data_IF_617926758756
#
_entry.id   IF_617926758756
#
_cell.length_a   1.000
_cell.length_b   1.000
_cell.length_c   1.000
_cell.angle_alpha   90.00
_cell.angle_beta   90.00
_cell.angle_gamma   90.00
#
_symmetry.space_group_name_H-M   'P 1'
#
loop_
_entity.id
_entity.type
_entity.pdbx_description
1 polymer ?
#
# COMPACT_ATOMS: atom_id res chain seq x y z
N UNK A 1 16.76 -11.76 0.67
CA UNK A 1 15.55 -12.41 0.58
C UNK A 1 15.04 -13.59 1.24
N UNK A 2 15.91 -14.56 1.49
CA UNK A 2 15.98 -15.92 2.34
C UNK A 2 15.30 -15.58 4.34
N UNK A 3 15.48 -14.33 4.45
CA UNK A 3 14.76 -13.69 5.88
C UNK A 3 13.34 -13.55 5.92
N UNK A 4 13.22 -12.36 4.82
CA UNK A 4 11.20 -12.02 4.12
C UNK A 4 10.50 -12.88 3.68
N UNK A 5 10.91 -13.79 2.75
CA UNK A 5 10.31 -14.94 2.10
C UNK A 5 9.15 -15.64 2.85
N UNK A 6 9.87 -16.50 3.97
CA UNK A 6 8.33 -16.54 4.61
C UNK A 6 7.20 -16.29 5.13
N UNK A 7 7.61 -15.14 5.68
CA UNK A 7 6.42 -13.87 5.98
C UNK A 7 5.84 -13.66 4.85
N UNK A 8 6.69 -13.26 4.28
CA UNK A 8 5.92 -12.41 2.89
C UNK A 8 4.63 -13.72 2.23
N UNK A 9 5.45 -15.38 2.17
CA UNK A 9 4.31 -16.15 1.49
C UNK A 9 3.13 -16.59 2.78
N UNK A 10 3.47 -16.74 3.46
CA UNK A 10 2.53 -16.64 4.65
C UNK A 10 1.40 -15.78 4.60
N UNK A 11 1.72 -14.27 4.30
CA UNK A 11 0.71 -13.31 3.88
C UNK A 11 0.28 -13.44 3.14
N UNK A 12 0.30 -13.82 1.84
CA UNK A 12 -0.36 -14.17 0.81
C UNK A 12 -0.87 -15.07 0.92
N UNK A 13 -1.03 -16.08 1.69
CA UNK A 13 -1.29 -17.75 1.50
C UNK A 13 -2.71 -17.25 2.68
N UNK A 14 -2.58 -16.53 3.29
CA UNK A 14 -3.39 -16.21 4.82
C UNK A 14 -4.53 -15.62 4.21
N UNK A 15 -4.16 -14.16 2.93
CA UNK A 15 -4.88 -13.39 2.68
C UNK A 15 -5.63 -14.27 1.34
N UNK A 16 -5.43 -15.01 0.83
CA UNK A 16 -5.90 -16.05 -0.44
C UNK A 16 -6.99 -16.92 -0.04
N UNK A 17 -6.76 -17.36 1.40
CA UNK A 17 -7.69 -18.37 1.61
C UNK A 17 -8.61 -17.39 2.28
N UNK A 18 -8.81 -16.30 3.26
CA UNK A 18 -9.51 -15.68 4.13
C UNK A 18 -10.00 -14.57 3.55
N UNK A 19 -9.17 -13.84 2.56
CA UNK A 19 -9.70 -12.33 1.65
C UNK A 19 -9.89 -11.01 2.71
N UNK A 20 -9.20 -11.14 3.75
CA UNK A 20 -9.27 -10.26 4.78
C UNK A 20 -7.93 -9.76 5.22
N UNK A 21 -8.22 -8.61 5.10
CA UNK A 21 -6.36 -8.06 5.43
C UNK A 21 -6.21 -7.95 6.71
N UNK A 22 -5.12 -8.31 7.39
CA UNK A 22 -4.67 -8.31 8.69
C UNK A 22 -4.67 -6.72 9.22
N UNK A 23 -4.92 -7.01 10.67
CA UNK A 23 -5.36 -5.55 11.22
C UNK A 23 -4.32 -4.65 10.98
N UNK A 24 -4.51 -3.44 10.78
CA UNK A 24 -3.29 -2.57 10.99
C UNK A 24 -2.38 -2.37 8.96
N UNK A 25 -2.32 -3.49 8.46
CA UNK A 25 -1.99 -3.61 7.08
C UNK A 25 -2.33 -2.19 6.24
N UNK A 26 -3.57 -1.43 6.39
CA UNK A 26 -3.63 -0.60 5.78
C UNK A 26 -3.40 0.48 6.33
N UNK A 27 -2.89 0.52 7.39
CA UNK A 27 -2.86 1.72 8.14
C UNK A 27 -1.62 2.68 7.53
N UNK A 28 -1.62 3.93 7.26
CA UNK A 28 -0.60 4.87 6.57
C UNK A 28 -0.44 6.01 7.21
N UNK A 29 0.43 6.60 6.94
CA UNK A 29 0.83 8.10 7.77
C UNK A 29 0.88 9.04 6.52
N UNK A 30 0.12 10.27 6.46
CA UNK A 30 0.32 11.30 5.44
C UNK A 30 1.21 12.02 6.23
N UNK A 31 2.32 12.34 4.62
CA UNK A 31 3.42 12.83 4.97
C UNK A 31 2.75 14.57 3.74
N UNK A 32 2.49 15.63 4.63
CA UNK A 32 2.70 16.52 3.77
C UNK A 32 4.23 17.16 3.44
N UNK A 33 3.83 17.24 1.61
CA UNK A 33 5.40 17.61 1.05
C UNK A 33 4.87 19.01 0.37
N UNK A 34 6.13 19.92 0.71
CA UNK A 34 5.45 20.98 0.23
C UNK A 34 5.58 21.50 -1.41
N UNK A 35 4.98 22.31 -2.07
CA UNK A 35 5.25 22.39 -3.32
C UNK A 35 5.75 23.34 -4.05
N UNK A 36 6.48 24.60 -2.86
CA UNK A 36 6.66 25.61 -2.95
C UNK A 36 7.79 25.91 -1.67
N UNK A 37 8.54 27.03 -2.15
CA UNK A 37 9.72 26.95 -1.15
C UNK A 37 9.54 27.39 0.44
N UNK A 38 8.26 28.03 0.73
CA UNK A 38 7.66 28.30 1.73
C UNK A 38 5.99 28.80 2.06
N UNK A 39 5.69 27.53 2.13
CA UNK A 39 4.34 27.35 1.93
C UNK A 39 2.89 27.86 3.22
N UNK A 40 2.93 28.44 3.25
CA UNK A 40 1.81 29.18 4.15
C UNK A 40 0.44 28.48 4.08
N UNK A 41 -0.03 28.25 2.85
CA UNK A 41 -1.58 27.66 2.82
C UNK A 41 -1.60 26.00 2.38
N UNK A 42 -2.69 25.35 3.23
CA UNK A 42 -2.84 23.65 3.43
C UNK A 42 -2.80 23.09 1.98
N UNK A 43 -3.20 23.81 0.63
CA UNK A 43 -3.42 23.99 -0.39
C UNK A 43 -1.93 23.66 -1.19
N UNK A 44 -0.76 24.69 -1.00
CA UNK A 44 0.39 24.53 -0.96
C UNK A 44 1.31 23.09 -0.59
N UNK A 45 0.27 22.06 0.02
CA UNK A 45 1.54 21.30 0.11
C UNK A 45 0.98 19.99 -0.61
N UNK A 46 1.05 18.75 -0.98
CA UNK A 46 0.99 17.47 -1.74
C UNK A 46 1.10 16.52 -0.48
N UNK A 47 0.11 15.99 -0.38
CA UNK A 47 -0.61 14.84 0.79
C UNK A 47 0.14 13.14 -0.17
N UNK A 48 1.25 12.87 0.33
CA UNK A 48 1.35 11.21 0.58
C UNK A 48 1.02 10.66 1.20
N UNK A 49 0.70 9.35 0.81
CA UNK A 49 0.30 8.18 2.07
C UNK A 49 1.64 7.15 1.83
N UNK A 50 1.86 7.28 3.12
CA UNK A 50 3.39 6.26 3.34
C UNK A 50 2.40 5.24 3.81
N UNK A 51 2.18 4.19 3.15
CA UNK A 51 1.67 2.84 2.97
C UNK A 51 2.42 1.97 3.18
N UNK A 52 2.56 0.70 4.10
CA UNK A 52 3.39 -0.54 3.91
C UNK A 52 3.50 -1.73 2.24
N UNK A 53 4.74 -1.00 2.20
CA UNK A 53 4.66 -1.86 1.30
C UNK A 53 4.50 -3.43 0.77
N UNK A 54 3.87 -4.34 1.82
CA UNK A 54 3.00 -5.47 1.78
C UNK A 54 1.84 -5.32 1.05
N UNK A 55 1.20 -4.22 1.46
CA UNK A 55 -0.47 -4.21 0.84
C UNK A 55 0.04 -3.27 -0.36
N UNK A 56 1.18 -2.59 -0.60
CA UNK A 56 0.93 -2.13 -2.49
C UNK A 56 1.27 -3.16 -3.33
N UNK A 57 2.19 -4.41 -3.07
CA UNK A 57 2.26 -5.35 -3.41
C UNK A 57 1.05 -6.04 -3.89
N UNK A 58 0.36 -6.42 -2.46
CA UNK A 58 -1.05 -7.22 -2.47
C UNK A 58 -2.11 -6.29 -3.46
N UNK A 59 -1.97 -4.91 -3.41
CA UNK A 59 -3.02 -4.47 -4.34
C UNK A 59 -2.93 -4.53 -6.00
N UNK A 60 -1.17 -4.37 -5.93
CA UNK A 60 -0.44 -4.23 -7.64
C UNK A 60 -1.14 -5.67 -7.81
N UNK A 61 -0.83 -6.84 -7.24
CA UNK A 61 -1.54 -8.48 -7.41
C UNK A 61 -2.94 -8.47 -8.06
N UNK A 62 -3.48 -7.98 -6.59
CA UNK A 62 -5.48 -7.54 -7.48
C UNK A 62 -5.68 -6.87 -8.47
N UNK A 63 -4.77 -5.81 -8.72
CA UNK A 63 -4.88 -4.51 -9.95
C UNK A 63 -4.86 -5.69 -11.17
N UNK A 64 -3.63 -6.22 -11.21
CA UNK A 64 -3.02 -7.58 -12.13
C UNK A 64 -4.30 -8.68 -12.80
N UNK A 65 -4.97 -9.02 -11.68
CA UNK A 65 -6.10 -10.49 -11.76
C UNK A 65 -7.16 -9.13 -12.34
N UNK A 66 -7.36 -7.79 -11.77
CA UNK A 66 -8.43 -7.26 -11.96
C UNK A 66 -8.41 -7.08 -13.43
N UNK A 67 -7.21 -6.27 -14.08
CA UNK A 67 -6.75 -6.19 -15.38
C UNK A 67 -7.41 -7.58 -16.76
N UNK A 68 -7.79 -8.79 -16.02
CA UNK A 68 -7.96 -9.54 -17.13
C UNK A 68 -9.66 -9.72 -17.36
N UNK A 69 -10.43 -9.05 -16.25
CA UNK A 69 -11.57 -9.19 -16.89
C UNK A 69 -12.15 -7.70 -16.72
N UNK A 70 -11.49 -6.72 -16.57
CA UNK A 70 -11.76 -5.55 -17.02
C UNK A 70 -11.08 -5.64 -18.93
N UNK A 71 -12.81 -4.76 -19.59
CA UNK A 71 -12.12 -5.08 -20.98
C UNK A 71 -12.15 -3.16 -20.97
#
# INVERSE_FOLDING_TARGET
WDVIKPDFLRFFDEFHVNGVFSRGLNASFIALIPKVADPQELDEYKPISLIGCTYKILAKVLANKLKKVMH
#
